data_IF_524317822756
#
_entry.id   IF_524317822756
#
_cell.length_a   1.000
_cell.length_b   1.000
_cell.length_c   1.000
_cell.angle_alpha   90.00
_cell.angle_beta   90.00
_cell.angle_gamma   90.00
#
_symmetry.space_group_name_H-M   'P 1'
#
loop_
_entity.id
_entity.type
_entity.pdbx_description
1 polymer ?
#
# COMPACT_ATOMS: atom_id res chain seq x y z
N UNK A 1 -5.47 39.57 46.66
CA UNK A 1 -4.75 37.69 46.53
C UNK A 1 -5.66 36.81 45.84
N UNK A 2 -6.67 37.50 44.86
CA UNK A 2 -7.70 36.85 44.52
C UNK A 2 -7.73 36.61 42.80
N UNK A 3 -7.54 37.94 41.89
CA UNK A 3 -6.99 37.87 40.74
C UNK A 3 -5.89 37.28 40.11
N UNK A 4 -4.83 37.10 41.11
CA UNK A 4 -3.30 36.20 40.18
C UNK A 4 -4.08 34.80 39.95
N UNK A 5 -4.86 33.98 40.59
CA UNK A 5 -5.22 32.47 40.74
C UNK A 5 -5.48 32.09 39.77
N UNK A 6 -6.75 32.89 39.32
CA UNK A 6 -7.34 32.65 37.89
C UNK A 6 -6.99 33.22 36.74
N UNK A 7 -5.49 33.22 36.34
CA UNK A 7 -4.85 33.59 34.96
C UNK A 7 -3.63 32.63 35.44
N UNK A 8 -3.82 31.92 36.15
CA UNK A 8 -2.85 30.59 36.23
C UNK A 8 -3.49 29.42 36.06
N UNK A 9 -4.72 29.35 36.09
CA UNK A 9 -6.16 28.20 35.66
C UNK A 9 -6.16 28.00 34.24
N UNK A 10 -5.84 28.78 33.55
CA UNK A 10 -6.07 28.94 32.01
C UNK A 10 -4.74 28.44 31.49
N UNK A 11 -3.52 28.43 32.03
CA UNK A 11 -1.92 27.82 31.55
C UNK A 11 -2.12 26.35 31.41
N UNK A 12 -2.96 25.74 32.42
CA UNK A 12 -2.94 24.35 32.20
C UNK A 12 -3.83 23.38 31.09
N UNK A 13 -4.21 24.69 30.40
CA UNK A 13 -4.67 23.44 29.21
C UNK A 13 -3.71 22.31 28.35
N UNK A 14 -4.24 21.25 29.12
CA UNK A 14 -3.37 20.03 28.03
C UNK A 14 -3.18 20.34 27.19
N UNK A 15 -1.69 20.05 26.83
CA UNK A 15 -1.07 19.89 25.51
C UNK A 15 -1.99 18.86 24.76
N UNK A 16 -2.77 18.96 24.12
CA UNK A 16 -3.40 17.50 23.38
C UNK A 16 -2.87 17.32 22.23
N UNK A 17 -1.28 16.78 21.59
CA UNK A 17 -0.78 16.29 20.91
C UNK A 17 -1.39 16.33 19.38
N UNK A 18 -1.33 17.50 18.98
CA UNK A 18 -1.61 17.55 17.40
C UNK A 18 -2.29 16.09 17.06
N UNK A 19 -2.93 15.36 17.20
CA UNK A 19 -3.09 14.39 16.02
C UNK A 19 -2.18 14.17 14.70
N UNK A 20 -1.48 13.09 14.43
CA UNK A 20 -0.77 13.36 12.89
C UNK A 20 -1.72 13.62 11.85
N UNK A 21 -1.17 14.56 10.98
CA UNK A 21 -1.53 15.17 9.48
C UNK A 21 -1.52 14.03 8.36
N UNK A 22 -1.87 13.45 7.45
CA UNK A 22 -1.77 12.81 6.66
C UNK A 22 -0.63 14.28 5.77
N UNK A 23 0.89 13.07 5.52
CA UNK A 23 1.81 12.62 4.64
C UNK A 23 2.85 12.44 5.59
N UNK A 24 4.04 13.31 5.03
CA UNK A 24 5.56 12.35 5.84
C UNK A 24 5.65 12.84 7.26
N UNK A 25 5.68 11.66 7.41
CA UNK A 25 6.57 11.81 9.44
C UNK A 25 7.43 12.06 9.49
N UNK A 26 7.47 13.27 10.41
CA UNK A 26 8.42 14.14 10.90
C UNK A 26 9.54 13.34 10.65
N UNK A 27 10.68 13.96 9.99
CA UNK A 27 12.12 13.81 9.22
C UNK A 27 11.58 12.05 8.88
N UNK A 28 10.45 11.80 7.98
CA UNK A 28 10.56 10.22 7.86
C UNK A 28 11.04 10.25 6.23
N UNK A 29 11.54 11.53 5.50
CA UNK A 29 12.43 11.00 4.88
C UNK A 29 13.76 11.21 4.99
N UNK A 30 14.22 11.48 6.32
CA UNK A 30 15.66 11.48 6.97
C UNK A 30 16.59 12.29 6.04
N UNK A 31 15.93 13.42 5.79
CA UNK A 31 16.79 14.35 5.44
C UNK A 31 17.52 15.52 6.39
N UNK A 32 17.09 14.93 7.75
CA UNK A 32 17.75 15.54 9.03
C UNK A 32 18.52 14.97 9.67
N UNK A 33 19.58 14.60 9.25
CA UNK A 33 21.13 13.61 10.15
C UNK A 33 21.38 13.89 11.38
N UNK A 34 21.78 12.31 11.92
CA UNK A 34 22.47 12.94 12.93
C UNK A 34 23.61 13.49 13.11
N UNK A 35 24.38 13.82 14.01
CA UNK A 35 25.47 14.81 14.23
C UNK A 35 26.93 13.98 14.25
N UNK A 36 27.56 14.39 13.12
CA UNK A 36 28.76 13.50 12.69
C UNK A 36 29.89 12.82 13.77
N UNK A 37 29.38 13.40 15.44
CA UNK A 37 29.84 12.59 16.49
C UNK A 37 29.00 12.18 16.80
N UNK A 38 27.73 11.53 16.21
CA UNK A 38 26.98 10.09 16.78
C UNK A 38 27.02 9.33 15.64
N UNK A 39 28.31 9.49 14.39
CA UNK A 39 28.15 8.66 13.48
C UNK A 39 29.38 7.65 13.51
N UNK A 40 29.26 6.74 13.59
CA UNK A 40 30.95 5.31 13.06
C UNK A 40 31.12 5.48 12.18
N UNK A 41 32.45 5.97 11.66
CA UNK A 41 32.88 5.32 10.45
C UNK A 41 32.26 5.89 9.72
N UNK A 42 31.26 6.93 9.62
CA UNK A 42 30.79 8.21 8.63
C UNK A 42 29.04 7.29 8.48
N UNK A 43 28.52 6.80 8.83
CA UNK A 43 27.71 5.92 8.86
C UNK A 43 26.99 5.03 9.85
N UNK A 44 27.65 4.92 10.67
CA UNK A 44 27.10 3.64 11.58
C UNK A 44 26.74 4.35 12.99
N UNK A 45 25.40 4.58 13.18
CA UNK A 45 24.54 5.41 14.39
C UNK A 45 24.77 4.59 15.60
N UNK A 46 25.39 5.68 16.15
CA UNK A 46 25.96 5.38 17.46
C UNK A 46 25.38 5.61 18.63
N UNK A 47 23.95 5.60 18.84
CA UNK A 47 23.10 6.26 19.59
C UNK A 47 21.63 6.06 19.21
N UNK A 48 20.74 5.70 20.09
CA UNK A 48 19.25 4.91 19.60
C UNK A 48 18.76 6.69 19.40
N UNK A 49 18.77 7.50 20.00
CA UNK A 49 18.42 8.82 19.54
C UNK A 49 18.66 9.68 18.69
N UNK A 50 20.27 9.09 17.80
CA UNK A 50 20.76 10.11 17.59
C UNK A 50 20.18 10.81 15.86
N UNK A 51 19.43 9.63 15.35
CA UNK A 51 18.29 10.31 13.82
C UNK A 51 17.38 10.88 14.45
N UNK A 52 17.40 12.37 14.48
CA UNK A 52 15.98 12.98 14.68
C UNK A 52 14.70 12.81 14.55
N UNK A 53 14.22 12.33 15.28
CA UNK A 53 12.57 12.37 15.55
C UNK A 53 12.37 10.50 15.25
N UNK A 54 13.44 9.83 15.35
CA UNK A 54 13.52 8.42 15.36
C UNK A 54 14.52 7.68 16.33
N UNK A 55 13.50 7.00 17.35
CA UNK A 55 14.88 6.01 17.91
C UNK A 55 15.06 4.79 17.59
N UNK A 56 16.55 4.78 17.13
CA UNK A 56 16.98 3.11 16.33
C UNK A 56 17.61 2.37 17.44
N UNK A 57 17.37 0.64 16.81
CA UNK A 57 18.15 -0.18 17.37
C UNK A 57 18.35 -1.14 17.17
N UNK A 58 19.58 -1.52 17.62
CA UNK A 58 20.47 -2.73 16.88
C UNK A 58 21.34 -2.02 15.50
N UNK A 59 22.07 -2.67 14.53
CA UNK A 59 22.78 -2.26 13.46
C UNK A 59 22.24 -1.05 12.36
N UNK A 60 22.26 -0.07 12.95
CA UNK A 60 21.51 0.95 11.78
C UNK A 60 22.68 1.97 11.68
N UNK A 61 22.66 1.99 9.77
CA UNK A 61 23.24 3.15 9.17
C UNK A 61 22.33 3.91 8.43
N UNK A 62 23.11 5.14 8.29
CA UNK A 62 22.73 6.23 7.96
C UNK A 62 23.12 6.57 6.46
N UNK A 63 22.71 6.63 5.56
CA UNK A 63 23.51 6.46 4.25
C UNK A 63 23.36 7.40 3.05
N UNK A 64 24.10 7.90 2.96
CA UNK A 64 23.99 9.35 1.78
C UNK A 64 24.08 8.74 0.40
N UNK A 65 23.48 9.32 -0.60
CA UNK A 65 22.80 9.33 -1.53
C UNK A 65 24.57 9.47 -2.72
N UNK A 66 24.35 8.00 -3.42
CA UNK A 66 26.01 7.87 -4.01
C UNK A 66 26.97 6.66 -3.12
N UNK A 67 26.55 6.26 -1.89
CA UNK A 67 27.42 5.39 -0.86
C UNK A 67 27.94 4.40 -1.67
N UNK A 68 28.56 3.72 -1.30
CA UNK A 68 28.92 2.62 -2.31
C UNK A 68 29.73 1.37 -0.89
N UNK A 69 28.79 0.36 -1.52
CA UNK A 69 29.65 -0.73 -0.52
C UNK A 69 30.28 -1.42 -0.94
N UNK A 70 31.70 -1.46 -1.45
CA UNK A 70 32.37 -2.12 -2.19
C UNK A 70 32.24 -1.20 -3.79
N UNK A 71 32.23 -2.15 -5.02
CA UNK A 71 31.16 -1.78 -6.00
C UNK A 71 30.23 -1.58 -6.33
N UNK A 72 28.97 -1.75 -5.23
CA UNK A 72 27.53 -1.88 -4.94
C UNK A 72 27.73 -0.39 -4.93
N UNK A 73 26.15 0.33 -5.42
CA UNK A 73 26.10 1.53 -5.10
C UNK A 73 24.53 1.33 -4.29
N UNK A 74 24.72 1.89 -3.30
CA UNK A 74 23.56 1.89 -2.55
C UNK A 74 22.45 2.38 -2.73
N UNK A 75 21.51 2.60 -3.40
CA UNK A 75 20.07 3.60 -4.24
C UNK A 75 19.14 4.17 -3.17
N UNK A 76 19.60 5.52 -2.42
CA UNK A 76 18.39 6.30 -2.28
C UNK A 76 17.13 6.83 -2.49
N UNK A 77 16.41 6.04 -2.12
CA UNK A 77 14.81 5.90 -3.27
C UNK A 77 14.29 7.50 -3.00
N UNK A 78 14.64 8.13 -2.27
CA UNK A 78 13.77 9.72 -2.62
C UNK A 78 15.07 11.26 -1.98
N UNK A 79 15.27 11.88 -2.05
CA UNK A 79 16.17 12.71 -1.25
C UNK A 79 17.61 12.44 -1.48
N UNK A 80 18.63 12.52 -0.64
CA UNK A 80 19.65 12.99 0.27
C UNK A 80 20.14 11.67 0.66
N UNK A 81 19.90 11.52 1.84
CA UNK A 81 19.57 10.34 2.48
C UNK A 81 18.53 8.74 3.36
N UNK A 82 18.77 8.13 3.33
CA UNK A 82 18.05 6.76 3.97
C UNK A 82 18.57 6.37 5.25
N UNK A 83 17.44 5.38 5.70
CA UNK A 83 18.30 4.59 6.80
C UNK A 83 18.37 3.36 6.60
N UNK A 84 20.01 2.24 6.71
CA UNK A 84 19.87 1.30 6.19
C UNK A 84 19.77 0.37 7.68
N UNK A 85 18.97 -0.70 7.63
CA UNK A 85 18.62 -1.87 8.83
C UNK A 85 19.06 -3.03 8.31
N UNK A 86 20.25 -3.15 9.39
CA UNK A 86 21.26 -4.30 9.30
C UNK A 86 20.64 -5.40 9.91
N UNK A 87 21.47 -6.54 10.42
CA UNK A 87 20.63 -7.89 11.24
C UNK A 87 19.55 -7.63 12.64
N UNK A 88 18.73 -7.84 12.65
CA UNK A 88 17.81 -7.65 13.44
C UNK A 88 17.80 -5.97 13.92
N UNK A 89 17.69 -4.79 13.36
CA UNK A 89 17.77 -3.70 13.40
C UNK A 89 16.18 -2.91 13.14
N UNK A 90 16.20 -2.47 14.21
CA UNK A 90 15.02 -1.45 13.90
C UNK A 90 14.82 0.10 14.08
N UNK A 91 13.96 0.97 13.42
CA UNK A 91 13.61 1.91 13.74
C UNK A 91 12.54 2.55 14.12
N UNK A 92 11.60 3.52 15.62
CA UNK A 92 11.16 3.25 15.87
C UNK A 92 10.13 4.55 16.32
N UNK A 93 9.30 5.33 15.71
CA UNK A 93 8.23 6.35 15.80
C UNK A 93 7.15 6.48 16.50
N UNK A 94 7.10 7.19 17.52
CA UNK A 94 6.02 7.58 18.22
C UNK A 94 4.83 8.67 17.57
N UNK A 95 3.60 8.35 17.52
CA UNK A 95 2.91 8.95 16.49
C UNK A 95 1.65 8.89 17.34
N UNK A 96 1.11 10.46 17.76
CA UNK A 96 -0.09 10.81 17.83
C UNK A 96 -1.32 10.32 17.02
N UNK A 97 -1.97 9.72 17.50
CA UNK A 97 -3.16 9.34 16.30
C UNK A 97 -4.60 9.48 17.45
N UNK A 98 -5.71 8.94 16.15
CA UNK A 98 -7.32 9.20 17.02
C UNK A 98 -7.46 8.01 16.99
N UNK A 99 -7.57 7.13 18.64
CA UNK A 99 -8.08 6.37 18.38
C UNK A 99 -9.17 5.68 17.71
N UNK A 100 -8.98 4.54 17.35
CA UNK A 100 -10.58 3.94 16.66
C UNK A 100 -10.56 4.17 14.92
N UNK A 101 -9.94 5.33 14.44
CA UNK A 101 -9.52 5.64 13.38
C UNK A 101 -8.37 4.47 12.48
N UNK A 102 -8.63 4.24 11.16
CA UNK A 102 -7.62 3.62 10.62
C UNK A 102 -6.64 4.52 9.71
N UNK A 103 -5.35 3.58 9.33
CA UNK A 103 -4.44 4.42 8.91
C UNK A 103 -3.42 3.77 8.12
N UNK A 104 -2.71 4.08 7.07
CA UNK A 104 -2.01 3.24 6.41
C UNK A 104 -0.77 4.12 6.71
N UNK A 105 0.47 3.69 6.88
CA UNK A 105 1.89 3.58 6.81
C UNK A 105 2.44 3.69 4.91
N UNK A 106 3.11 4.27 4.70
CA UNK A 106 3.81 4.17 3.92
C UNK A 106 5.07 4.41 3.30
N UNK A 107 5.97 3.47 2.98
CA UNK A 107 7.18 3.55 3.08
C UNK A 107 7.91 3.10 1.40
N UNK A 108 9.61 3.85 1.29
CA UNK A 108 10.20 3.41 0.13
C UNK A 108 11.06 2.22 0.73
N UNK A 109 11.28 0.79 0.27
CA UNK A 109 12.27 -0.05 0.44
C UNK A 109 13.15 -0.43 -0.89
N UNK A 110 14.60 0.01 -0.35
CA UNK A 110 15.70 -0.50 -1.63
C UNK A 110 16.19 -1.80 -1.20
N UNK A 111 16.40 -2.45 -2.00
CA UNK A 111 17.61 -4.02 -1.04
C UNK A 111 18.64 -3.49 -1.75
N UNK A 112 19.56 -4.65 -0.88
CA UNK A 112 21.09 -4.02 -0.89
C UNK A 112 21.67 -5.39 -1.14
N UNK A 113 21.45 -6.84 -0.56
CA UNK A 113 22.47 -8.13 -0.86
C UNK A 113 21.59 -9.17 -0.38
N UNK A 114 20.49 -9.14 0.78
CA UNK A 114 19.45 -10.41 1.14
C UNK A 114 18.98 -10.44 -0.45
N UNK A 115 19.15 -11.98 -0.82
CA UNK A 115 17.78 -12.32 -1.85
C UNK A 115 16.14 -12.32 -1.45
N UNK A 116 16.28 -12.74 -0.50
CA UNK A 116 14.88 -13.04 0.44
C UNK A 116 14.27 -11.98 1.72
N UNK A 117 14.27 -10.32 1.57
CA UNK A 117 14.24 -9.54 2.63
C UNK A 117 12.76 -9.76 2.82
N UNK A 118 12.50 -9.74 4.08
CA UNK A 118 11.27 -9.77 4.80
C UNK A 118 11.17 -8.55 5.79
N UNK A 119 10.10 -7.36 6.24
CA UNK A 119 10.03 -6.61 6.97
C UNK A 119 9.13 -6.57 7.71
N UNK A 120 9.24 -6.41 8.76
CA UNK A 120 8.23 -6.13 9.68
C UNK A 120 7.77 -5.42 9.97
N UNK A 121 6.94 -4.80 9.80
CA UNK A 121 5.73 -3.70 10.38
C UNK A 121 5.19 -3.58 11.42
N UNK A 122 5.24 -2.50 12.30
CA UNK A 122 4.04 -2.99 13.66
C UNK A 122 3.70 -1.64 14.03
N UNK A 123 2.44 -1.94 14.67
CA UNK A 123 1.81 -0.85 15.44
C UNK A 123 1.06 -1.90 16.53
N UNK A 124 1.71 -1.42 17.99
CA UNK A 124 1.35 -2.46 18.95
C UNK A 124 -0.25 -2.37 19.06
N UNK A 125 -1.03 -3.35 19.20
CA UNK A 125 -0.48 -4.87 19.26
C UNK A 125 -0.93 -5.57 18.03
N UNK A 126 -0.96 -4.76 16.81
CA UNK A 126 -0.92 -5.16 15.22
C UNK A 126 0.51 -5.57 14.84
N UNK A 127 0.70 -6.52 13.83
CA UNK A 127 2.21 -6.32 13.16
C UNK A 127 1.41 -6.86 11.65
N UNK A 128 2.81 -6.47 10.86
CA UNK A 128 2.06 -7.32 9.25
C UNK A 128 3.76 -7.49 8.88
N UNK A 129 3.92 -8.24 7.96
CA UNK A 129 5.36 -9.23 7.38
C UNK A 129 5.38 -8.55 5.92
N UNK A 130 5.55 -7.65 5.43
CA UNK A 130 5.86 -7.00 4.05
C UNK A 130 7.47 -7.96 3.51
N UNK A 131 6.46 -9.51 2.64
CA UNK A 131 7.78 -9.86 1.58
C UNK A 131 8.27 -8.81 0.66
N UNK A 132 9.77 -8.31 1.06
CA UNK A 132 10.59 -8.23 -0.42
C UNK A 132 11.33 -8.66 -1.62
N UNK A 133 10.77 -9.82 -1.48
CA UNK A 133 11.81 -10.78 -2.37
C UNK A 133 10.85 -10.39 -4.00
N UNK A 134 10.37 -9.81 -4.18
CA UNK A 134 9.55 -9.59 -5.66
C UNK A 134 10.41 -7.96 -5.66
N UNK A 135 11.03 -7.59 -7.23
CA UNK A 135 11.56 -6.43 -7.27
C UNK A 135 10.58 -6.29 -8.47
N UNK A 136 9.46 -5.16 -8.11
CA UNK A 136 8.69 -4.68 -9.16
C UNK A 136 9.34 -3.84 -9.66
N UNK A 137 9.89 -2.83 -9.41
CA UNK A 137 10.81 -1.44 -10.25
C UNK A 137 12.21 -2.32 -10.99
N UNK A 138 12.54 -1.64 -11.97
CA UNK A 138 13.66 -1.68 -11.97
C UNK A 138 14.59 -0.84 -11.70
N UNK A 139 14.53 0.01 -10.79
CA UNK A 139 14.83 0.92 -10.04
C UNK A 139 15.62 0.40 -9.11
N UNK A 140 15.19 -0.69 -8.35
CA UNK A 140 16.17 -1.18 -7.28
C UNK A 140 15.10 -0.51 -6.06
N UNK A 141 14.54 -0.15 -5.81
CA UNK A 141 13.52 0.30 -4.95
C UNK A 141 11.82 0.25 -5.14
N UNK A 142 11.18 0.10 -4.25
CA UNK A 142 9.59 0.01 -4.20
C UNK A 142 8.73 0.80 -3.22
N UNK A 143 7.99 1.17 -3.45
CA UNK A 143 7.01 2.17 -1.75
C UNK A 143 6.21 1.13 -1.80
N UNK A 144 6.00 0.92 -0.39
CA UNK A 144 4.59 -0.24 0.30
C UNK A 144 3.78 0.38 1.38
N UNK A 145 2.73 -0.27 1.07
CA UNK A 145 1.94 0.25 2.27
C UNK A 145 1.68 -0.92 3.09
N UNK A 146 1.50 -0.50 4.70
CA UNK A 146 0.37 -1.52 5.07
C UNK A 146 -0.71 -0.55 6.50
N UNK A 147 -1.39 -1.29 6.81
CA UNK A 147 -2.95 -0.70 7.31
C UNK A 147 -2.95 -1.10 8.89
N UNK A 148 -3.54 -0.01 9.85
CA UNK A 148 -3.71 -0.45 10.95
C UNK A 148 -4.84 0.34 11.39
N UNK A 149 -5.09 -0.25 12.90
CA UNK A 149 -6.22 0.53 13.60
C UNK A 149 -6.03 1.04 14.89
N UNK A 150 -5.85 1.94 14.68
CA UNK A 150 -5.44 2.99 16.13
C UNK A 150 -6.27 2.77 17.55
N UNK A 151 -5.55 1.86 17.92
CA UNK A 151 -5.96 0.77 19.59
C UNK A 151 -5.75 2.24 20.83
N UNK A 152 -4.77 2.86 20.54
CA UNK A 152 -4.18 4.08 21.42
C UNK A 152 -4.51 5.07 20.81
N UNK A 153 -4.25 6.43 21.68
CA UNK A 153 -4.07 7.76 21.32
C UNK A 153 -2.81 8.23 20.66
N UNK A 154 -1.28 7.46 20.85
CA UNK A 154 -0.61 7.19 20.52
C UNK A 154 0.07 6.08 20.45
N UNK A 155 0.79 5.70 19.03
CA UNK A 155 1.12 4.52 18.81
C UNK A 155 2.85 4.51 18.50
N UNK A 156 3.28 3.30 18.58
CA UNK A 156 4.62 2.95 18.48
C UNK A 156 4.91 2.44 17.15
N UNK A 157 4.82 3.12 16.00
CA UNK A 157 5.52 2.42 14.43
C UNK A 157 6.73 2.00 14.68
N UNK A 158 7.12 0.32 14.21
CA UNK A 158 8.17 0.34 14.21
C UNK A 158 8.71 -0.49 13.26
N UNK A 159 9.66 -0.44 12.30
CA UNK A 159 9.82 -0.75 11.23
C UNK A 159 11.35 -2.06 11.29
N UNK A 160 11.42 -2.90 11.66
CA UNK A 160 12.30 -3.94 11.97
C UNK A 160 12.38 -5.01 10.52
N UNK A 161 13.70 -5.14 10.26
CA UNK A 161 14.41 -6.26 9.65
C UNK A 161 15.05 -7.48 10.75
N UNK A 162 14.03 -8.42 10.76
CA UNK A 162 14.45 -9.77 11.16
C UNK A 162 15.61 -10.78 10.38
N UNK A 163 16.02 -10.00 9.40
CA UNK A 163 16.70 -10.78 8.49
C UNK A 163 18.29 -10.94 9.88
N UNK A 164 18.97 -12.21 9.18
CA UNK A 164 20.34 -12.33 9.79
C UNK A 164 21.34 -12.83 8.63
N UNK A 165 21.65 -12.11 8.06
CA UNK A 165 22.99 -12.52 7.03
C UNK A 165 23.90 -12.64 7.94
N UNK A 166 25.03 -13.06 6.88
CA UNK A 166 27.02 -13.07 7.23
C UNK A 166 27.13 -11.91 7.60
N UNK A 167 26.84 -10.80 6.38
CA UNK A 167 27.42 -9.56 6.89
C UNK A 167 26.25 -8.52 7.83
N UNK A 168 26.54 -7.95 8.96
CA UNK A 168 25.38 -7.71 9.78
C UNK A 168 25.11 -6.27 9.47
N UNK A 169 25.53 -5.34 7.91
CA UNK A 169 25.25 -4.42 7.41
C UNK A 169 24.09 -4.57 6.71
N UNK A 170 23.94 -6.10 6.17
CA UNK A 170 22.81 -6.97 4.95
C UNK A 170 21.31 -6.63 5.42
N UNK A 171 20.48 -5.70 4.57
CA UNK A 171 18.98 -5.29 4.55
C UNK A 171 19.04 -4.30 3.84
N UNK A 172 17.66 -4.04 4.12
CA UNK A 172 17.01 -2.64 3.29
C UNK A 172 17.09 -1.13 3.82
N UNK A 173 17.71 -0.24 2.72
CA UNK A 173 17.27 0.74 2.90
C UNK A 173 15.97 1.46 3.62
N UNK A 174 15.46 1.97 4.27
CA UNK A 174 14.09 2.72 4.43
C UNK A 174 13.95 3.85 4.24
N UNK A 175 13.34 4.49 3.47
CA UNK A 175 13.07 6.08 3.40
C UNK A 175 11.66 6.40 3.07
N UNK A 176 11.25 7.78 3.03
CA UNK A 176 10.11 8.45 2.66
C UNK A 176 8.93 7.75 3.61
N UNK A 177 9.05 7.45 4.94
CA UNK A 177 7.70 6.93 5.82
C UNK A 177 6.26 8.16 5.79
N UNK A 178 5.65 8.15 5.21
CA UNK A 178 4.49 8.43 5.41
C UNK A 178 3.46 8.16 6.51
N UNK A 179 2.26 8.45 6.43
CA UNK A 179 1.11 7.95 6.96
C UNK A 179 0.16 8.86 6.35
N UNK A 180 -0.97 8.06 6.37
CA UNK A 180 -2.81 8.97 6.07
C UNK A 180 -3.48 8.44 6.97
N UNK A 181 -4.25 8.66 7.47
CA UNK A 181 -5.72 8.36 8.04
C UNK A 181 -6.55 7.67 6.52
N UNK A 182 -7.13 6.92 7.02
CA UNK A 182 -7.87 6.04 6.17
C UNK A 182 -9.41 6.08 6.87
N UNK A 183 -10.51 6.57 5.78
CA UNK A 183 -11.63 6.72 5.62
C UNK A 183 -12.67 5.39 5.48
N UNK A 184 -13.26 4.68 6.39
CA UNK A 184 -13.86 3.25 6.14
C UNK A 184 -15.03 4.16 4.63
N UNK A 185 -15.35 3.26 3.43
CA UNK A 185 -16.14 3.40 2.54
C UNK A 185 -17.55 3.42 2.94
N UNK A 186 -18.19 4.10 2.94
CA UNK A 186 -19.78 3.17 2.67
C UNK A 186 -20.72 2.82 1.73
N UNK A 187 -21.08 2.18 1.55
CA UNK A 187 -22.05 1.91 0.47
C UNK A 187 -23.01 3.35 -0.45
N UNK A 188 -22.21 3.42 -1.65
CA UNK A 188 -22.50 4.34 -2.31
C UNK A 188 -24.11 4.02 -2.74
N UNK A 189 -25.03 4.83 -3.03
CA UNK A 189 -26.46 4.25 -3.88
C UNK A 189 -26.37 4.02 -5.09
N UNK A 190 -26.77 2.46 -5.25
CA UNK A 190 -26.72 2.06 -6.58
C UNK A 190 -25.87 1.16 -6.55
N UNK A 191 -24.80 1.32 -5.67
CA UNK A 191 -23.40 0.23 -5.92
C UNK A 191 -23.12 -0.89 -4.42
N UNK A 192 -22.93 -1.95 -4.77
CA UNK A 192 -22.97 -2.97 -3.69
C UNK A 192 -21.76 -3.45 -3.10
N UNK A 193 -20.57 -2.43 -4.12
CA UNK A 193 -19.01 -2.36 -3.80
C UNK A 193 -18.60 -0.96 -3.25
N UNK A 194 -18.18 -1.37 -2.13
CA UNK A 194 -17.16 -0.53 -1.21
C UNK A 194 -15.90 -0.12 -1.82
N UNK A 195 -15.91 1.46 -2.39
CA UNK A 195 -14.27 1.95 -2.72
C UNK A 195 -13.90 1.34 -3.94
N UNK A 196 -15.09 1.32 -4.96
CA UNK A 196 -14.98 0.85 -6.53
C UNK A 196 -14.06 1.39 -7.02
N UNK A 197 -14.03 2.62 -7.19
CA UNK A 197 -13.36 3.54 -7.88
C UNK A 197 -11.40 3.84 -7.29
N UNK A 198 -11.77 3.05 -5.68
CA UNK A 198 -10.21 3.02 -5.26
C UNK A 198 -9.52 4.61 -5.00
N UNK A 199 -10.39 5.75 -4.74
CA UNK A 199 -10.25 7.21 -4.18
C UNK A 199 -9.83 6.98 -2.61
N UNK A 200 -10.37 6.11 -2.23
CA UNK A 200 -9.38 6.01 -0.56
C UNK A 200 -8.25 4.74 -0.54
N UNK A 201 -7.50 5.74 -0.05
CA UNK A 201 -6.47 4.52 -0.23
C UNK A 201 -5.13 4.55 0.59
N UNK A 202 -3.76 4.27 0.31
CA UNK A 202 -2.82 4.65 1.05
C UNK A 202 -2.24 6.37 0.79
N UNK A 203 -1.06 6.75 1.44
CA UNK A 203 -0.21 8.40 0.91
C UNK A 203 0.12 7.79 -0.23
N UNK A 204 0.16 8.57 -1.39
CA UNK A 204 1.13 8.89 -2.57
C UNK A 204 1.65 9.64 -2.37
N UNK A 205 3.50 9.53 -1.93
CA UNK A 205 4.38 10.14 -1.68
C UNK A 205 3.96 11.14 -3.54
N UNK A 206 4.37 12.31 -3.40
CA UNK A 206 4.57 13.74 -4.27
C UNK A 206 5.67 13.49 -5.70
N UNK A 207 6.25 12.73 -5.31
CA UNK A 207 7.73 12.44 -6.22
C UNK A 207 7.83 10.89 -6.76
N UNK A 208 6.87 10.37 -6.21
CA UNK A 208 6.37 8.60 -7.02
C UNK A 208 5.86 8.60 -8.29
N UNK A 209 7.01 8.01 -8.67
CA UNK A 209 6.31 8.16 -10.60
C UNK A 209 6.23 6.36 -10.54
N UNK A 210 5.87 5.49 -9.47
CA UNK A 210 6.27 4.22 -9.29
C UNK A 210 5.26 3.56 -8.71
N UNK A 211 4.26 4.42 -8.37
CA UNK A 211 2.83 3.73 -7.48
C UNK A 211 3.20 3.62 -5.96
N UNK A 212 2.12 2.96 -5.61
CA UNK A 212 2.66 2.53 -4.41
C UNK A 212 2.18 0.93 -4.02
N UNK A 213 2.89 -0.21 -3.80
CA UNK A 213 2.87 -1.64 -3.58
C UNK A 213 1.75 -1.65 -2.73
N UNK A 214 0.80 -2.55 -2.80
CA UNK A 214 -0.04 -3.11 -1.65
C UNK A 214 -0.03 -4.53 -1.76
N UNK A 215 0.86 -5.14 -0.76
CA UNK A 215 1.39 -6.05 -0.82
C UNK A 215 0.01 -7.40 -0.13
N UNK A 216 0.08 -8.97 -0.34
CA UNK A 216 -0.99 -9.70 -0.04
C UNK A 216 -1.31 -9.28 1.69
N UNK A 217 -2.72 -9.32 1.94
CA UNK A 217 -2.56 -9.01 3.56
C UNK A 217 -3.87 -10.44 4.06
N UNK A 218 -3.08 -11.46 3.49
CA UNK A 218 -4.02 -12.86 4.14
C UNK A 218 -3.87 -12.52 5.27
N UNK A 219 -2.70 -12.36 6.27
CA UNK A 219 -2.52 -12.57 7.98
C UNK A 219 -2.79 -10.83 8.44
N UNK A 220 -3.07 -10.06 7.68
CA UNK A 220 -3.25 -8.68 8.27
C UNK A 220 -5.04 -8.71 8.15
N UNK A 221 -5.23 -7.89 9.38
CA UNK A 221 -6.22 -7.48 9.88
C UNK A 221 -7.19 -6.72 9.31
N UNK A 222 -6.30 -5.51 8.58
CA UNK A 222 -6.51 -4.29 7.49
C UNK A 222 -5.90 -4.30 6.57
N UNK A 223 -6.35 -3.66 5.33
CA UNK A 223 -6.17 -3.88 3.92
C UNK A 223 -5.95 -1.79 4.06
N UNK A 224 -4.55 -1.73 3.28
CA UNK A 224 -4.50 -0.45 2.60
C UNK A 224 -5.31 0.15 1.47
N UNK A 225 -6.23 -0.83 1.49
CA UNK A 225 -7.89 -0.09 0.41
C UNK A 225 -8.48 -1.17 0.87
N UNK A 226 -9.45 0.21 1.25
CA UNK A 226 -10.54 -0.01 2.32
C UNK A 226 -11.26 -0.75 1.43
N UNK A 227 -12.00 -2.07 2.15
CA UNK A 227 -13.09 -3.06 1.62
C UNK A 227 -11.98 -4.13 0.62
N UNK A 228 -11.01 -3.84 0.13
CA UNK A 228 -10.27 -4.70 -0.84
C UNK A 228 -9.26 -5.34 0.29
N UNK A 229 -9.31 -6.89 -0.23
CA UNK A 229 -8.26 -7.12 -0.28
C UNK A 229 -7.28 -7.91 -0.93
N UNK A 230 -5.81 -8.02 -0.54
CA UNK A 230 -5.22 -8.43 -1.43
C UNK A 230 -4.83 -10.08 -1.77
N UNK A 231 -5.22 -10.90 -2.21
CA UNK A 231 -5.47 -12.64 -2.34
C UNK A 231 -3.98 -12.57 -2.84
N UNK A 232 -3.13 -13.63 -2.41
CA UNK A 232 -2.55 -14.72 -3.21
C UNK A 232 -0.87 -14.15 -2.68
N UNK A 233 -0.06 -14.68 -3.20
CA UNK A 233 1.58 -13.94 -3.01
C UNK A 233 2.13 -12.99 -3.32
N UNK A 234 1.25 -12.15 -4.14
CA UNK A 234 2.47 -10.90 -4.71
C UNK A 234 0.89 -9.54 -4.74
N UNK A 235 1.46 -8.31 -4.83
CA UNK A 235 1.08 -7.45 -5.10
C UNK A 235 0.00 -6.43 -5.63
N UNK A 236 -0.57 -5.70 -5.42
CA UNK A 236 -1.20 -4.79 -6.55
C UNK A 236 -0.80 -3.67 -6.34
N UNK A 237 -0.50 -2.86 -7.59
CA UNK A 237 0.15 -1.31 -7.02
C UNK A 237 -1.34 -0.44 -7.27
N UNK A 238 -1.05 0.43 -6.16
CA UNK A 238 -1.78 1.53 -6.44
C UNK A 238 -1.27 2.90 -6.71
N UNK A 239 -2.06 3.39 -7.72
CA UNK A 239 -1.88 4.36 -8.67
C UNK A 239 -2.98 6.19 -8.67
N UNK A 240 -2.67 6.87 -9.28
CA UNK A 240 -2.88 7.93 -8.87
C UNK A 240 -3.16 9.07 -10.17
N UNK A 241 -4.01 9.73 -10.44
CA UNK A 241 -3.71 10.52 -11.32
C UNK A 241 -2.71 11.78 -11.86
N UNK A 242 -2.19 12.06 -10.40
CA UNK A 242 -0.99 13.10 -10.68
C UNK A 242 0.34 12.40 -11.46
N UNK A 243 0.49 10.75 -11.20
CA UNK A 243 1.65 10.39 -12.30
C UNK A 243 1.10 9.60 -12.95
N UNK A 244 -0.17 9.24 -13.23
CA UNK A 244 -0.38 8.32 -13.87
C UNK A 244 -1.81 8.39 -14.93
N UNK A 245 -1.78 7.81 -15.82
CA UNK A 245 -3.57 7.59 -16.08
C UNK A 245 -4.23 6.74 -15.38
N UNK A 246 -5.30 7.53 -14.66
CA UNK A 246 -6.22 6.66 -14.26
C UNK A 246 -8.21 7.01 -15.12
N UNK A 247 -8.96 5.53 -15.21
CA UNK A 247 -10.23 5.57 -15.98
C UNK A 247 -10.94 6.57 -15.50
N UNK A 248 -11.02 6.80 -14.01
CA UNK A 248 -12.24 7.57 -13.69
C UNK A 248 -11.46 8.32 -12.31
N UNK A 249 -12.10 9.16 -11.85
CA UNK A 249 -11.56 9.81 -10.30
C UNK A 249 -10.07 10.33 -10.36
N UNK A 250 -9.57 9.93 -9.46
CA UNK A 250 -8.24 10.03 -8.94
C UNK A 250 -7.00 9.20 -8.80
N UNK A 251 -7.73 7.87 -8.62
CA UNK A 251 -6.92 6.47 -7.95
C UNK A 251 -7.51 5.70 -8.98
N UNK A 252 -6.62 4.42 -8.99
CA UNK A 252 -7.17 3.34 -9.78
C UNK A 252 -6.25 2.31 -8.96
N UNK A 253 -6.42 0.69 -9.41
CA UNK A 253 -5.45 -0.17 -9.05
C UNK A 253 -5.09 -0.82 -10.33
N UNK A 254 -3.50 -1.16 -10.47
CA UNK A 254 -2.75 -1.86 -11.34
C UNK A 254 -2.89 -3.10 -10.91
N UNK A 255 -3.00 -4.16 -11.87
CA UNK A 255 -2.72 -5.54 -11.32
C UNK A 255 -1.31 -6.15 -11.54
N UNK A 256 -0.36 -6.16 -10.67
CA UNK A 256 1.14 -6.40 -11.49
C UNK A 256 1.55 -7.71 -10.97
N UNK A 257 0.77 -8.49 -10.33
CA UNK A 257 1.15 -10.06 -9.66
C UNK A 257 0.87 -10.89 -11.02
N UNK A 258 0.26 -10.76 -12.21
CA UNK A 258 0.11 -11.84 -12.75
C UNK A 258 -1.58 -12.84 -11.91
N UNK A 259 -1.24 -14.12 -12.30
CA UNK A 259 -1.99 -14.73 -11.62
C UNK A 259 -2.06 -15.35 -9.91
N UNK A 260 -0.69 -14.41 -9.38
CA UNK A 260 -0.40 -14.19 -8.07
C UNK A 260 -0.57 -13.47 -7.70
N UNK A 261 -1.19 -12.63 -7.61
CA UNK A 261 -2.58 -11.59 -7.46
C UNK A 261 -3.53 -11.49 -7.42
N UNK A 262 -4.74 -11.12 -6.70
CA UNK A 262 -6.26 -11.34 -7.04
C UNK A 262 -6.11 -10.37 -6.19
N UNK A 263 -7.23 -9.04 -6.09
CA UNK A 263 -7.91 -7.85 -5.57
C UNK A 263 -9.07 -8.43 -5.20
N UNK A 264 -9.97 -8.91 -4.02
CA UNK A 264 -10.93 -9.22 -3.66
C UNK A 264 -12.03 -8.02 -3.07
N UNK A 265 -13.15 -8.06 -3.16
CA UNK A 265 -13.95 -8.01 -2.29
C UNK A 265 -15.60 -8.89 -1.87
N UNK A 266 -15.66 -9.16 -0.80
CA UNK A 266 -16.75 -10.03 -0.62
C UNK A 266 -17.84 -8.85 -0.45
N UNK A 267 -19.21 -9.36 -0.86
CA UNK A 267 -20.34 -8.84 -0.92
C UNK A 267 -21.30 -9.48 -0.80
N UNK A 268 -22.82 -9.12 0.12
CA UNK A 268 -23.90 -9.62 0.57
C UNK A 268 -24.80 -9.65 -0.86
N UNK A 269 -25.12 -10.93 -1.22
CA UNK A 269 -25.56 -11.00 -2.59
C UNK A 269 -27.07 -12.27 -1.99
N UNK A 270 -28.05 -12.29 -3.02
CA UNK A 270 -29.15 -13.31 -2.79
C UNK A 270 -29.05 -14.38 -3.46
N UNK A 271 -29.38 -15.66 -3.12
CA UNK A 271 -29.09 -16.97 -3.85
C UNK A 271 -29.99 -16.62 -5.08
N UNK A 272 -29.66 -16.95 -6.33
CA UNK A 272 -31.13 -17.04 -7.32
C UNK A 272 -31.14 -15.75 -8.22
N UNK A 273 -30.62 -14.53 -7.11
CA UNK A 273 -31.27 -13.36 -7.86
C UNK A 273 -29.44 -12.77 -9.25
N UNK A 274 -29.66 -11.74 -10.05
CA UNK A 274 -29.04 -11.41 -11.13
C UNK A 274 -28.14 -10.68 -10.52
N UNK A 275 -27.64 -10.28 -11.02
CA UNK A 275 -26.33 -9.40 -10.51
C UNK A 275 -25.56 -8.93 -11.86
N UNK A 276 -24.80 -7.61 -11.69
CA UNK A 276 -24.22 -6.83 -12.88
C UNK A 276 -22.89 -6.09 -12.29
N UNK A 277 -21.92 -7.05 -12.19
CA UNK A 277 -20.66 -6.18 -12.51
C UNK A 277 -20.19 -5.20 -13.36
N UNK A 278 -19.78 -4.13 -13.67
CA UNK A 278 -19.50 -3.30 -14.74
C UNK A 278 -18.08 -2.49 -13.86
N UNK A 279 -16.91 -2.34 -14.91
CA UNK A 279 -15.88 -1.93 -14.28
C UNK A 279 -14.65 -1.40 -15.61
N UNK A 280 -13.91 -0.67 -15.57
CA UNK A 280 -12.97 -0.30 -16.51
C UNK A 280 -11.83 -1.29 -16.36
N UNK A 281 -11.41 -1.49 -17.49
CA UNK A 281 -9.82 -1.93 -17.52
C UNK A 281 -8.82 -0.90 -18.65
N UNK A 282 -7.86 -0.63 -18.78
CA UNK A 282 -6.94 0.45 -19.18
C UNK A 282 -5.43 0.11 -18.43
N UNK A 283 -4.44 0.80 -18.97
CA UNK A 283 -3.09 0.89 -18.44
C UNK A 283 -3.00 2.40 -18.02
N UNK A 284 -2.05 2.47 -17.33
CA UNK A 284 -1.71 3.72 -16.66
C UNK A 284 -0.75 4.59 -16.99
N UNK A 285 -0.13 4.83 -18.57
CA UNK A 285 0.42 5.72 -19.20
C UNK A 285 1.84 5.91 -18.37
N UNK A 286 1.88 4.14 -18.61
CA UNK A 286 3.53 4.24 -17.58
C UNK A 286 4.69 3.49 -18.69
N UNK A 287 3.99 3.70 -20.06
CA UNK A 287 5.11 3.06 -20.79
C UNK A 287 4.79 1.17 -20.54
N UNK A 288 4.11 0.68 -20.06
CA UNK A 288 3.37 -0.59 -20.34
C UNK A 288 3.21 -0.90 -21.44
N UNK A 289 3.49 -1.56 -22.40
CA UNK A 289 3.29 -2.29 -23.87
C UNK A 289 2.97 -3.42 -23.81
N UNK A 290 1.51 -3.71 -24.77
CA UNK A 290 1.66 -5.06 -24.92
C UNK A 290 0.44 -5.64 -24.76
N UNK A 291 -0.02 -6.57 -25.08
CA UNK A 291 -1.44 -7.75 -24.69
C UNK A 291 -1.00 -7.73 -23.36
N UNK A 292 -2.61 -7.56 -22.45
CA UNK A 292 -2.55 -7.71 -21.57
C UNK A 292 -3.92 -8.05 -21.34
N UNK A 293 -4.35 -9.07 -20.37
CA UNK A 293 -5.85 -9.81 -20.11
C UNK A 293 -6.18 -9.28 -18.37
N UNK A 294 -7.12 -8.57 -18.30
CA UNK A 294 -7.79 -8.61 -17.26
C UNK A 294 -8.91 -9.71 -16.99
N UNK A 295 -9.04 -10.67 -15.67
CA UNK A 295 -10.24 -11.59 -15.64
C UNK A 295 -10.35 -10.89 -14.33
N UNK A 296 -12.34 -11.01 -14.56
CA UNK A 296 -13.36 -10.66 -13.43
C UNK A 296 -13.60 -11.75 -13.19
N UNK A 297 -14.33 -11.87 -11.59
CA UNK A 297 -14.86 -13.22 -11.11
C UNK A 297 -15.66 -12.89 -10.61
N UNK A 298 -17.35 -13.79 -10.08
CA UNK A 298 -18.62 -13.03 -9.23
C UNK A 298 -19.18 -14.45 -9.58
N UNK A 299 -19.07 -15.46 -8.71
CA UNK A 299 -19.98 -16.47 -8.13
C UNK A 299 -19.17 -17.65 -9.00
N UNK A 300 -20.33 -18.43 -10.26
CA UNK A 300 -19.55 -18.98 -11.19
C UNK A 300 -19.26 -18.35 -12.51
N UNK A 301 -19.71 -17.02 -13.05
CA UNK A 301 -19.08 -16.44 -13.76
C UNK A 301 -17.48 -16.14 -13.93
N UNK A 302 -16.90 -15.87 -15.09
CA UNK A 302 -15.69 -15.24 -15.43
C UNK A 302 -15.97 -14.32 -16.85
N UNK A 303 -15.57 -13.64 -16.57
CA UNK A 303 -14.96 -12.71 -17.77
C UNK A 303 -13.59 -12.63 -18.10
N UNK A 304 -12.71 -12.79 -19.34
CA UNK A 304 -11.54 -12.36 -20.17
C UNK A 304 -11.56 -11.12 -20.76
N UNK A 305 -10.86 -10.44 -19.66
CA UNK A 305 -10.95 -8.71 -21.06
C UNK A 305 -9.66 -8.20 -21.58
N UNK A 306 -9.52 -8.98 -22.95
CA UNK A 306 -7.98 -7.99 -23.64
C UNK A 306 -8.21 -6.68 -23.64
N UNK A 307 -6.92 -6.42 -23.45
CA UNK A 307 -6.85 -4.94 -23.34
C UNK A 307 -5.15 -4.60 -24.39
N UNK A 308 -5.34 -4.06 -25.38
CA UNK A 308 -3.83 -4.14 -26.34
C UNK A 308 -3.37 -2.34 -25.63
N UNK A 309 -2.85 -2.80 -24.91
CA UNK A 309 -1.86 -1.10 -24.86
C UNK A 309 -0.71 -0.64 -25.69
N UNK A 310 -0.96 0.73 -25.50
CA UNK A 310 0.39 1.45 -26.32
C UNK A 310 1.05 1.99 -25.14
N UNK A 311 0.99 1.66 -23.75
CA UNK A 311 1.55 2.07 -22.40
C UNK A 311 1.46 4.08 -22.77
N UNK A 312 0.08 4.54 -23.11
CA UNK A 312 0.01 6.17 -23.29
C UNK A 312 -1.07 6.07 -22.31
N UNK A 313 -1.54 5.13 -21.87
CA UNK A 313 -2.85 5.38 -21.16
C UNK A 313 -4.53 5.03 -22.37
N UNK A 314 -5.61 5.02 -21.05
CA UNK A 314 -6.82 4.73 -21.94
C UNK A 314 -7.07 4.00 -21.19
N UNK A 315 -8.65 3.50 -21.35
CA UNK A 315 -9.73 2.42 -20.95
C UNK A 315 -10.38 2.08 -21.89
N UNK A 316 -11.17 0.82 -21.20
CA UNK A 316 -12.46 0.58 -22.06
C UNK A 316 -13.13 -0.09 -20.76
N UNK A 317 -14.73 -0.05 -21.02
CA UNK A 317 -15.76 -0.43 -20.18
C UNK A 317 -16.13 -2.06 -20.46
N UNK A 318 -16.09 -2.66 -18.92
CA UNK A 318 -16.44 -4.20 -19.23
C UNK A 318 -17.42 -4.40 -18.46
N UNK A 319 -18.60 -5.26 -18.60
CA UNK A 319 -19.27 -5.99 -17.91
C UNK A 319 -19.77 -7.22 -17.32
N UNK A 320 -19.62 -7.97 -16.78
CA UNK A 320 -20.31 -9.52 -16.11
C UNK A 320 -21.44 -9.63 -15.18
N UNK A 321 -22.31 -10.16 -15.96
CA UNK A 321 -23.14 -10.68 -16.17
C UNK A 321 -23.34 -12.19 -14.99
N UNK A 322 -24.03 -11.97 -13.87
CA UNK A 322 -23.78 -13.09 -13.19
C UNK A 322 -25.19 -13.69 -12.22
N UNK A 323 -25.69 -14.83 -11.28
CA UNK A 323 -26.26 -15.12 -10.86
C UNK A 323 -25.71 -15.84 -9.52
N UNK A 324 -26.43 -14.93 -8.44
CA UNK A 324 -25.36 -15.50 -7.21
C UNK A 324 -25.92 -16.79 -6.56
N UNK A 325 -25.03 -17.70 -5.78
CA UNK A 325 -25.55 -18.90 -5.61
C UNK A 325 -25.19 -19.07 -4.24
N UNK A 326 -25.10 -17.65 -3.14
CA UNK A 326 -24.75 -17.93 -2.16
C UNK A 326 -25.36 -16.66 -1.72
N UNK A 327 -25.33 -16.69 -0.42
CA UNK A 327 -25.57 -15.11 0.18
C UNK A 327 -24.80 -14.43 0.59
N UNK A 328 -23.16 -14.44 -0.11
CA UNK A 328 -22.00 -13.67 -0.44
C UNK A 328 -21.31 -14.21 -1.62
N UNK A 329 -21.00 -13.06 -2.29
CA UNK A 329 -20.10 -13.23 -3.55
C UNK A 329 -18.93 -12.57 -3.40
N UNK A 330 -17.57 -13.40 -3.75
CA UNK A 330 -16.44 -12.29 -3.82
C UNK A 330 -16.19 -11.75 -5.39
N UNK A 331 -16.38 -10.86 -5.41
CA UNK A 331 -15.69 -9.96 -6.49
C UNK A 331 -14.41 -10.30 -6.83
N UNK A 332 -13.40 -11.03 -7.54
CA UNK A 332 -12.23 -10.36 -7.87
C UNK A 332 -12.00 -10.40 -9.05
N UNK A 333 -10.76 -9.45 -9.00
CA UNK A 333 -9.56 -9.06 -10.37
C UNK A 333 -8.56 -9.27 -10.14
N UNK A 334 -7.78 -10.01 -11.29
CA UNK A 334 -6.89 -10.30 -11.62
C UNK A 334 -5.79 -10.73 -12.99
N UNK A 335 -4.65 -10.24 -13.09
CA UNK A 335 -4.02 -10.26 -14.37
C UNK A 335 -4.02 -11.95 -15.27
N UNK A 336 -4.47 -12.38 -16.15
CA UNK A 336 -4.30 -13.51 -16.78
C UNK A 336 -2.76 -13.93 -16.52
N UNK A 337 -1.52 -13.11 -16.85
CA UNK A 337 -0.44 -13.38 -17.31
C UNK A 337 0.39 -12.16 -16.02
N UNK A 338 1.93 -12.83 -15.99
CA UNK A 338 2.75 -11.66 -15.66
C UNK A 338 2.83 -11.03 -17.06
N UNK A 339 2.98 -9.60 -16.81
CA UNK A 339 3.54 -8.64 -17.80
C UNK A 339 4.43 -7.30 -17.20
N UNK A 340 5.31 -7.31 -18.22
CA UNK A 340 6.61 -6.45 -18.27
C UNK A 340 7.17 -5.12 -18.98
N UNK A 341 7.82 -4.44 -18.42
CA UNK A 341 8.22 -3.29 -19.74
C UNK A 341 9.55 -3.57 -20.09
N UNK A 342 9.87 -3.15 -20.87
CA UNK A 342 11.50 -3.65 -21.97
C UNK A 342 12.61 -3.59 -20.93
N UNK A 343 12.44 -2.54 -19.41
CA UNK A 343 13.55 -2.75 -18.42
C UNK A 343 13.01 -3.52 -17.15
N UNK A 344 12.26 -4.56 -17.40
CA UNK A 344 11.91 -5.72 -16.66
C UNK A 344 11.00 -4.90 -15.53
N UNK A 345 10.22 -3.95 -15.02
CA UNK A 345 9.49 -2.93 -14.60
C UNK A 345 8.22 -4.08 -14.65
N UNK A 346 7.79 -4.91 -13.45
CA UNK A 346 6.48 -5.29 -13.85
C UNK A 346 5.43 -4.58 -13.48
N UNK A 347 4.04 -4.90 -14.91
CA UNK A 347 3.26 -3.42 -14.96
C UNK A 347 1.93 -4.96 -15.77
N UNK A 348 0.73 -4.07 -15.73
CA UNK A 348 -0.24 -4.90 -16.19
C UNK A 348 -1.67 -4.24 -15.93
N UNK A 349 -2.92 -4.73 -16.32
CA UNK A 349 -3.84 -4.05 -16.89
C UNK A 349 -4.29 -3.15 -15.50
N UNK A 350 -4.96 -1.94 -15.59
CA UNK A 350 -5.72 -0.73 -14.26
C UNK A 350 -7.03 -1.43 -14.17
N UNK A 351 -7.61 -1.09 -13.29
CA UNK A 351 -8.70 -1.47 -12.62
C UNK A 351 -9.48 -0.52 -11.87
N UNK A 352 -10.83 0.17 -12.57
CA UNK A 352 -11.27 0.88 -11.70
C UNK A 352 -12.60 0.97 -12.10
N UNK A 353 -13.52 1.88 -11.55
CA UNK A 353 -14.90 2.47 -11.50
C UNK A 353 -15.76 0.97 -11.83
N UNK A 354 -15.33 0.31 -10.81
CA UNK A 354 -15.98 -1.19 -10.27
C UNK A 354 -17.58 -0.74 -9.42
N UNK A 355 -18.15 -1.29 -10.21
CA UNK A 355 -19.92 -1.01 -9.58
C UNK A 355 -20.54 -2.49 -10.04
N UNK A 356 -21.39 -2.54 -8.53
CA UNK A 356 -21.71 -4.12 -8.90
C UNK A 356 -23.47 -3.52 -8.06
N UNK A 357 -24.35 -4.05 -9.47
CA UNK A 357 -25.77 -3.94 -9.70
C UNK A 357 -26.57 -5.09 -9.30
N UNK A 358 -28.10 -5.31 -8.09
CA UNK A 358 -28.79 -6.53 -8.25
C UNK A 358 -29.84 -6.00 -9.50
N UNK A 359 -30.15 -6.93 -10.27
CA UNK A 359 -30.92 -6.67 -11.98
C UNK A 359 -32.18 -7.11 -11.38
N UNK A 360 -32.70 -7.46 -10.46
CA UNK A 360 -34.15 -8.31 -9.49
C UNK A 360 -33.70 -9.68 -9.98
N UNK A 361 -34.78 -10.94 -9.42
CA UNK A 361 -34.72 -11.76 -9.77
C UNK A 361 -35.50 -12.77 -10.71
N UNK A 362 -34.68 -13.30 -11.56
CA UNK A 362 -35.22 -13.79 -12.64
C UNK A 362 -36.17 -14.95 -12.41
N UNK A 363 -37.83 -14.55 -12.79
CA UNK A 363 -38.78 -15.27 -12.96
C UNK A 363 -38.38 -16.53 -13.32
N UNK A 364 -38.66 -17.48 -12.15
CA UNK A 364 -38.47 -19.05 -12.89
C UNK A 364 -39.33 -19.66 -13.90
N UNK A 365 -38.35 -19.90 -14.96
CA UNK A 365 -39.19 -20.63 -15.74
C UNK A 365 -40.69 -21.49 -15.84
N UNK A 366 -41.08 -21.25 -15.93
CA UNK A 366 -42.94 -21.85 -15.17
C UNK A 366 -42.29 -23.23 -15.94
N UNK A 367 -41.78 -24.47 -16.02
CA UNK A 367 -42.27 -25.86 -16.28
C UNK A 367 -43.74 -25.92 -16.95
N UNK A 368 -44.17 -25.32 -18.24
CA UNK A 368 -45.00 -26.04 -18.88
C UNK A 368 -44.55 -27.73 -18.65
N UNK A 369 -45.30 -28.36 -17.81
CA UNK A 369 -45.34 -29.75 -17.37
C UNK A 369 -46.92 -29.85 -19.13
N UNK A 370 -46.44 -29.95 -20.15
CA UNK A 370 -46.99 -30.47 -21.54
C UNK A 370 -47.43 -32.12 -21.25
#
# INVERSE_FOLDING_TARGET
>A
MRCAVVLLLVFAAARAAAVVTDGLLPNGNFESGPAKSELVNGTVVKGGKAIPKWETSGFVEYIESGHKQGDMLLVVPQGAYAVRLGNDASILQRIPVARGSYYAITFSAARTCAQAERLNVSVSPESGVLPMQTIYGSNGWDSYAWAFKAKLDVVELVIHNPGVEEDPACGPLIDAVAIRTLYPPTLSKGNMLKNGGFEEGPYFLPNASWGVLVPPNIEDDHSPLPAWMIMSSKAVKYVDAAHFKVPEGARAVELVGGKESALVQEVRTVPGWAYRLSFAVGDSADGCKGSMVAEAYAARSTLKVPYESNGAGGYKRAVLDFVAVRDRTRVVFQSAFYHMKADGTLCGPVIDDAKLVGLRKKPSARRLML
#
